data_IF_552160990870
#
_entry.id   IF_552160990870
#
_cell.length_a   1.000
_cell.length_b   1.000
_cell.length_c   1.000
_cell.angle_alpha   90.00
_cell.angle_beta   90.00
_cell.angle_gamma   90.00
#
_symmetry.space_group_name_H-M   'P 1'
#
loop_
_entity.id
_entity.type
_entity.pdbx_description
1 polymer ?
#
# COMPACT_ATOMS: atom_id res chain seq x y z
N UNK A 1 -15.62 -13.30 24.30
CA UNK A 1 -16.51 -12.96 25.40
C UNK A 1 -17.47 -12.56 24.97
N UNK A 2 -18.99 -12.42 25.38
CA UNK A 2 -19.92 -11.52 24.83
C UNK A 2 -19.75 -10.32 24.63
N UNK A 3 -20.23 -9.75 23.48
CA UNK A 3 -20.43 -8.27 23.32
C UNK A 3 -20.44 -7.24 23.97
N UNK A 4 -21.81 -7.63 24.95
CA UNK A 4 -22.00 -6.85 26.09
C UNK A 4 -21.09 -6.19 27.20
N UNK A 5 -19.88 -7.05 27.04
CA UNK A 5 -19.03 -6.74 28.14
C UNK A 5 -18.23 -6.01 27.31
N UNK A 6 -18.21 -5.10 26.57
CA UNK A 6 -16.84 -4.12 25.24
C UNK A 6 -17.06 -2.86 26.16
N UNK A 7 -18.41 -2.54 26.58
CA UNK A 7 -18.14 -1.32 27.40
C UNK A 7 -17.03 -0.95 28.32
N UNK A 8 -16.27 -2.25 28.97
CA UNK A 8 -15.54 -2.29 29.96
C UNK A 8 -14.30 -3.30 29.81
N UNK A 9 -14.76 -4.01 28.88
CA UNK A 9 -13.34 -5.06 28.57
C UNK A 9 -12.44 -4.06 27.30
N UNK A 10 -11.17 -4.55 27.43
CA UNK A 10 -10.83 -3.76 25.86
C UNK A 10 -10.57 -5.02 24.71
N UNK A 11 -10.38 -4.72 23.67
CA UNK A 11 -10.87 -5.51 22.62
C UNK A 11 -9.15 -5.44 21.78
N UNK A 12 -8.79 -6.60 21.63
CA UNK A 12 -7.21 -7.07 20.77
C UNK A 12 -7.32 -6.60 19.66
N UNK A 13 -8.74 -6.29 18.54
CA UNK A 13 -8.86 -5.85 17.32
C UNK A 13 -8.40 -4.51 17.41
N UNK A 14 -9.62 -3.92 17.80
CA UNK A 14 -9.38 -2.41 18.14
C UNK A 14 -7.75 -1.90 18.10
N UNK A 15 -6.87 -2.67 18.81
CA UNK A 15 -5.52 -2.52 19.29
C UNK A 15 -4.41 -2.50 18.05
N UNK A 16 -4.83 -3.41 17.51
CA UNK A 16 -4.36 -3.81 15.80
C UNK A 16 -4.93 -2.65 14.84
N UNK A 17 -5.95 -2.41 15.15
CA UNK A 17 -6.27 -1.34 14.07
C UNK A 17 -5.88 0.13 14.05
N UNK A 18 -6.01 0.22 15.18
CA UNK A 18 -5.05 1.61 15.55
C UNK A 18 -3.75 1.52 15.46
N UNK A 19 -3.30 0.56 15.27
CA UNK A 19 -1.58 0.55 14.87
C UNK A 19 -1.48 0.48 13.95
N UNK A 20 -2.42 -0.21 13.14
CA UNK A 20 -2.02 -0.01 11.33
C UNK A 20 -2.05 1.55 10.85
N UNK A 21 -3.29 1.66 11.86
CA UNK A 21 -3.50 3.09 10.91
C UNK A 21 -2.36 4.42 11.16
N UNK A 22 -1.36 4.33 12.61
CA UNK A 22 -0.48 4.37 12.96
C UNK A 22 0.85 4.48 11.86
N UNK A 23 0.91 2.91 11.37
CA UNK A 23 2.16 3.06 10.83
C UNK A 23 2.00 3.21 8.98
N UNK A 24 0.54 3.55 8.80
CA UNK A 24 0.28 3.23 6.91
C UNK A 24 -1.25 4.36 7.29
N UNK A 25 -1.00 5.38 6.13
CA UNK A 25 -2.46 6.32 6.09
C UNK A 25 -3.09 6.34 4.86
N UNK A 26 -3.00 4.86 4.31
CA UNK A 26 -3.05 5.04 2.72
C UNK A 26 -2.03 5.51 1.69
N UNK A 27 -1.25 6.36 1.71
CA UNK A 27 -0.81 6.90 1.11
C UNK A 27 1.01 6.35 0.97
N UNK A 28 1.26 6.90 2.36
CA UNK A 28 2.53 7.31 2.78
C UNK A 28 2.83 6.28 4.10
N UNK A 29 3.70 5.38 4.18
CA UNK A 29 4.27 4.76 5.36
C UNK A 29 5.02 5.82 6.52
N UNK A 30 4.16 5.42 7.86
CA UNK A 30 4.54 6.76 8.74
C UNK A 30 5.69 6.14 9.77
N UNK A 31 6.46 5.05 9.38
CA UNK A 31 7.85 4.83 10.26
C UNK A 31 8.71 5.50 10.25
N UNK A 32 9.74 6.07 11.18
CA UNK A 32 10.97 6.76 11.00
C UNK A 32 11.86 5.71 10.54
N UNK A 33 12.51 6.55 9.65
CA UNK A 33 13.79 6.21 8.30
C UNK A 33 13.04 5.20 7.39
N UNK A 34 11.37 4.99 7.26
CA UNK A 34 11.15 4.10 6.21
C UNK A 34 11.67 4.01 4.69
N UNK A 35 11.95 5.63 4.68
CA UNK A 35 12.44 6.04 3.21
C UNK A 35 14.10 6.23 3.04
N UNK A 36 14.44 6.07 3.94
CA UNK A 36 16.26 6.63 4.25
C UNK A 36 17.10 6.42 3.22
N UNK A 37 17.23 5.01 3.10
CA UNK A 37 17.60 3.89 1.95
C UNK A 37 17.15 3.94 0.56
N UNK A 38 15.88 4.15 0.07
CA UNK A 38 15.01 4.70 -1.06
C UNK A 38 15.87 5.09 -2.06
N UNK A 39 16.28 5.03 -3.04
CA UNK A 39 17.20 5.75 -3.61
C UNK A 39 16.62 5.66 -4.83
N UNK A 40 16.66 6.65 -5.55
CA UNK A 40 16.00 7.47 -6.62
C UNK A 40 16.29 6.66 -7.91
N UNK A 41 15.14 6.40 -8.81
CA UNK A 41 15.88 5.51 -10.14
C UNK A 41 16.52 6.61 -10.99
N UNK A 42 17.97 5.95 -11.32
CA UNK A 42 18.84 6.36 -12.75
C UNK A 42 18.29 6.65 -13.81
N UNK A 43 18.93 7.64 -14.79
CA UNK A 43 18.56 7.96 -15.66
C UNK A 43 18.32 7.07 -16.82
N UNK A 44 19.06 5.56 -16.21
CA UNK A 44 19.21 4.63 -17.35
C UNK A 44 17.70 4.16 -16.90
N UNK A 45 17.65 3.67 -16.01
CA UNK A 45 16.57 2.82 -15.01
C UNK A 45 14.82 3.19 -15.48
N UNK A 46 15.24 4.97 -15.46
CA UNK A 46 13.60 5.72 -15.85
C UNK A 46 13.34 5.54 -17.30
N UNK A 47 14.43 5.08 -18.23
CA UNK A 47 13.98 4.85 -19.54
C UNK A 47 13.83 3.37 -19.37
N UNK A 48 14.56 2.50 -18.57
CA UNK A 48 14.13 1.14 -18.97
C UNK A 48 12.71 1.32 -18.38
N UNK A 49 12.25 1.58 -17.48
CA UNK A 49 11.27 1.87 -16.45
C UNK A 49 9.85 2.55 -17.36
N UNK A 50 10.47 3.74 -18.49
CA UNK A 50 9.57 4.43 -19.22
C UNK A 50 8.90 3.48 -20.24
N UNK A 51 9.68 2.63 -20.69
CA UNK A 51 9.21 1.21 -22.06
C UNK A 51 8.45 -0.21 -21.58
N UNK A 52 8.47 -0.26 -20.05
CA UNK A 52 7.61 -1.14 -19.49
C UNK A 52 6.30 -1.42 -20.44
N UNK A 53 5.86 -2.53 -20.91
CA UNK A 53 4.89 -2.44 -21.83
C UNK A 53 3.69 -2.78 -20.57
N UNK A 54 2.97 -2.12 -20.23
CA UNK A 54 1.76 -1.65 -19.06
C UNK A 54 0.70 -1.14 -19.97
N UNK A 55 -0.85 -1.52 -19.62
CA UNK A 55 -1.78 -1.30 -20.38
C UNK A 55 -2.82 -1.10 -19.07
N UNK A 56 -2.93 0.35 -18.53
CA UNK A 56 -4.07 0.00 -17.37
C UNK A 56 -5.06 -0.42 -16.66
N UNK A 57 -6.11 -0.58 -18.34
CA UNK A 57 -7.27 -1.29 -18.64
C UNK A 57 -7.06 -2.77 -18.56
N UNK A 58 -5.98 -3.10 -19.19
CA UNK A 58 -5.71 -4.85 -19.36
C UNK A 58 -5.49 -4.55 -17.93
N UNK A 59 -4.70 -4.51 -16.94
CA UNK A 59 -4.51 -4.55 -15.89
C UNK A 59 -5.49 -4.79 -14.70
N UNK A 60 -6.38 -3.46 -15.25
CA UNK A 60 -8.06 -3.19 -14.23
C UNK A 60 -8.94 -4.39 -14.48
N UNK A 61 -9.03 -4.57 -16.22
CA UNK A 61 -9.84 -6.06 -16.29
C UNK A 61 -9.26 -7.37 -16.01
N UNK A 62 -8.21 -7.44 -16.02
CA UNK A 62 -7.57 -9.38 -15.63
C UNK A 62 -7.62 -9.52 -14.07
N UNK A 63 -7.63 -8.09 -12.84
CA UNK A 63 -7.84 -8.21 -11.82
C UNK A 63 -9.06 -7.62 -11.05
N UNK A 64 -10.40 -7.65 -12.61
CA UNK A 64 -11.37 -6.85 -11.43
C UNK A 64 -11.19 -5.78 -10.87
N UNK A 65 -10.31 -4.82 -11.06
CA UNK A 65 -10.30 -3.65 -10.31
C UNK A 65 -11.36 -2.69 -10.78
N UNK A 66 -11.64 -1.54 -10.04
CA UNK A 66 -12.35 -0.57 -10.61
C UNK A 66 -11.48 0.48 -10.08
N UNK A 67 -10.39 0.72 -9.66
CA UNK A 67 -9.78 1.86 -10.17
C UNK A 67 -8.24 1.42 -9.29
N UNK A 68 -7.36 2.24 -9.68
CA UNK A 68 -5.93 2.28 -9.09
C UNK A 68 -5.58 3.56 -8.47
N UNK A 69 -4.53 2.87 -8.19
CA UNK A 69 -4.24 4.02 -6.82
C UNK A 69 -3.16 5.68 -7.79
N UNK A 70 -2.83 5.61 -9.06
CA UNK A 70 -3.21 6.46 -9.91
C UNK A 70 -3.88 6.47 -10.69
N UNK A 71 -3.92 7.74 -11.73
CA UNK A 71 -4.75 7.49 -13.07
C UNK A 71 -3.69 7.44 -14.11
N UNK A 72 -2.69 8.27 -13.75
CA UNK A 72 -1.55 8.09 -15.27
C UNK A 72 -0.69 6.97 -15.29
N UNK A 73 -0.07 6.29 -16.29
CA UNK A 73 0.76 5.28 -16.41
C UNK A 73 2.11 5.26 -15.55
N UNK A 74 2.52 6.58 -16.04
CA UNK A 74 3.85 7.02 -15.55
C UNK A 74 4.05 6.67 -14.19
N UNK A 75 3.16 7.39 -13.26
CA UNK A 75 3.11 7.39 -11.76
C UNK A 75 2.41 5.37 -11.29
N UNK A 76 1.86 5.22 -12.11
CA UNK A 76 1.59 3.79 -12.38
C UNK A 76 2.86 2.56 -11.63
N UNK A 77 3.48 3.13 -13.18
CA UNK A 77 4.73 2.34 -13.52
C UNK A 77 6.26 2.75 -12.52
N UNK A 78 6.20 4.08 -12.02
CA UNK A 78 7.18 4.48 -11.32
C UNK A 78 7.31 3.97 -10.00
N UNK A 79 6.08 4.14 -9.21
CA UNK A 79 5.26 3.44 -8.27
C UNK A 79 5.37 1.91 -7.94
N UNK A 80 5.48 0.88 -9.48
CA UNK A 80 5.48 -0.35 -9.18
C UNK A 80 6.99 -0.97 -8.87
N UNK A 81 8.01 0.13 -10.00
CA UNK A 81 9.63 -0.38 -9.87
C UNK A 81 10.24 0.46 -8.88
N UNK A 82 9.87 1.71 -8.88
CA UNK A 82 10.70 2.49 -7.92
C UNK A 82 10.66 3.10 -6.63
N UNK A 83 9.16 2.46 -5.89
CA UNK A 83 8.88 3.10 -4.37
C UNK A 83 8.68 1.22 -3.97
N UNK A 84 8.97 1.90 -2.46
CA UNK A 84 8.62 0.54 -1.44
C UNK A 84 7.24 0.74 -1.17
N UNK A 85 6.82 -1.01 -0.80
CA UNK A 85 5.06 -1.12 -0.53
C UNK A 85 5.37 -0.95 1.18
N UNK A 86 4.27 -0.93 1.21
CA UNK A 86 3.47 -1.51 2.80
C UNK A 86 2.44 -1.99 2.76
N UNK A 87 1.60 -3.53 2.84
CA UNK A 87 0.78 -4.16 2.37
C UNK A 87 0.33 -4.66 4.08
N UNK A 88 -0.86 -4.99 3.81
CA UNK A 88 -1.34 -6.08 4.81
C UNK A 88 -2.04 -7.00 3.99
N UNK A 89 -1.54 -8.11 4.38
CA UNK A 89 -1.47 -9.51 4.16
C UNK A 89 -2.72 -10.42 4.15
N UNK A 90 -3.11 -10.34 5.33
CA UNK A 90 -4.70 -10.79 5.81
C UNK A 90 -4.60 -9.89 7.68
N UNK A 91 -5.47 -10.39 8.08
CA UNK A 91 -6.00 -9.99 9.62
C UNK A 91 -6.67 -10.93 9.66
N UNK A 92 -6.80 -11.59 10.88
CA UNK A 92 -7.49 -12.34 11.80
C UNK A 92 -7.60 -12.15 12.96
N UNK A 93 -8.99 -11.63 13.21
CA UNK A 93 -9.46 -11.40 14.75
C UNK A 93 -11.28 -11.50 14.69
N UNK A 94 -11.60 -11.76 16.01
CA UNK A 94 -13.01 -12.55 16.29
C UNK A 94 -13.28 -13.34 17.45
#
# INVERSE_FOLDING_TARGET
MHSSNAAIAPNSAWNIILALGRLYDGRTVKIPGFYDKVRPLTETEKRIVSEYPFSKEEFMESFGLKYLRYDNREDLIKSLFGDPTFNVDGLISG
#
